data_IF_263367408329
#
_entry.id   IF_263367408329
#
_cell.length_a   1.000
_cell.length_b   1.000
_cell.length_c   1.000
_cell.angle_alpha   90.00
_cell.angle_beta   90.00
_cell.angle_gamma   90.00
#
_symmetry.space_group_name_H-M   'P 1'
#
loop_
_entity.id
_entity.type
_entity.pdbx_description
1 polymer ?
#
# COMPACT_ATOMS: atom_id res chain seq x y z
N UNK A 1 -10.36 4.31 0.03
CA UNK A 1 -8.93 3.96 0.00
C UNK A 1 -8.88 3.46 -0.65
N UNK A 2 -8.16 2.77 -1.71
CA UNK A 2 -7.54 1.96 -2.54
C UNK A 2 -6.72 1.32 -2.65
N UNK A 3 -6.82 -0.18 -2.17
CA UNK A 3 -5.44 -0.45 -2.49
C UNK A 3 -4.68 -1.75 -3.45
N UNK A 4 -3.79 -1.48 -4.27
CA UNK A 4 -3.61 -2.26 -4.99
C UNK A 4 -2.66 -3.07 -5.04
N UNK A 5 -1.93 -4.49 -5.05
CA UNK A 5 -0.93 -5.32 -4.90
C UNK A 5 -0.60 -5.90 -6.14
N UNK A 6 0.07 -6.13 -6.57
CA UNK A 6 0.31 -6.86 -8.26
C UNK A 6 1.80 -7.16 -7.44
N UNK A 7 2.21 -8.46 -8.16
CA UNK A 7 3.39 -9.54 -8.06
C UNK A 7 4.01 -8.90 -9.18
N UNK A 8 5.17 -8.72 -8.99
CA UNK A 8 6.42 -8.49 -10.36
C UNK A 8 7.44 -9.51 -10.24
N UNK A 9 7.95 -9.52 -11.23
CA UNK A 9 9.20 -10.27 -11.73
C UNK A 9 10.12 -10.72 -10.00
N UNK A 10 10.17 -9.13 -9.75
CA UNK A 10 11.55 -8.87 -8.88
C UNK A 10 11.24 -9.02 -7.02
N UNK A 11 9.48 -8.80 -7.17
CA UNK A 11 9.31 -8.71 -5.90
C UNK A 11 7.46 -8.45 -5.57
N UNK A 12 6.82 -7.84 -4.95
CA UNK A 12 5.73 -6.68 -4.95
C UNK A 12 5.47 -5.65 -5.29
N UNK A 13 4.64 -4.78 -5.72
CA UNK A 13 4.16 -3.68 -5.59
C UNK A 13 3.07 -3.49 -5.03
N UNK A 14 2.95 -2.60 -3.72
CA UNK A 14 1.58 -1.72 -3.42
C UNK A 14 1.39 -0.80 -3.98
N UNK A 15 -0.03 -0.60 -4.39
CA UNK A 15 -0.56 1.19 -4.72
C UNK A 15 -1.38 1.37 -3.52
N UNK A 16 -1.27 2.72 -3.10
CA UNK A 16 -2.25 2.76 -2.36
C UNK A 16 -3.09 3.93 -2.87
N UNK A 17 -4.30 4.43 -3.17
CA UNK A 17 -4.64 5.70 -3.47
C UNK A 17 -6.10 6.13 -3.08
N UNK A 18 -6.28 7.30 -2.67
CA UNK A 18 -7.32 7.99 -1.77
C UNK A 18 -7.95 9.31 -1.80
N UNK A 19 -8.78 9.59 -1.24
CA UNK A 19 -9.22 11.18 -1.11
C UNK A 19 -8.35 11.68 0.58
N UNK A 20 -8.03 12.84 0.29
CA UNK A 20 -7.08 13.06 1.58
C UNK A 20 -7.96 14.61 2.25
N UNK A 21 -8.52 14.98 3.34
CA UNK A 21 -9.59 16.13 3.09
C UNK A 21 -8.51 17.20 3.15
N UNK A 22 -7.45 16.97 3.37
CA UNK A 22 -6.29 18.39 3.70
C UNK A 22 -5.61 18.34 2.23
N UNK A 23 -5.37 17.21 1.48
CA UNK A 23 -4.44 17.62 0.94
C UNK A 23 -5.04 17.35 -0.80
N UNK A 24 -6.10 16.57 -1.02
CA UNK A 24 -6.96 16.34 -1.55
C UNK A 24 -6.59 14.71 -2.48
N UNK A 25 -6.21 14.47 -3.33
CA UNK A 25 -5.78 13.03 -4.29
C UNK A 25 -4.60 12.71 -3.87
N UNK A 26 -4.30 11.37 -3.00
CA UNK A 26 -3.42 11.27 -2.65
C UNK A 26 -2.77 9.33 -3.44
N UNK A 27 -2.09 9.37 -4.27
CA UNK A 27 -1.54 8.20 -5.01
C UNK A 27 0.09 7.86 -3.82
N UNK A 28 0.16 6.87 -4.00
CA UNK A 28 1.39 6.18 -3.21
C UNK A 28 1.84 5.18 -3.70
N UNK A 29 2.89 4.58 -4.05
CA UNK A 29 3.81 3.50 -4.27
C UNK A 29 4.49 2.72 -3.60
N UNK A 30 4.55 1.52 -3.39
CA UNK A 30 5.85 0.79 -2.48
C UNK A 30 6.27 -0.15 -3.36
N UNK A 31 7.69 -0.44 -2.99
CA UNK A 31 7.51 -1.67 -3.74
C UNK A 31 8.95 -2.53 -2.67
N UNK A 32 8.52 -4.18 -2.88
CA UNK A 32 8.78 -4.71 -1.54
C UNK A 32 9.29 -5.82 -2.33
N UNK A 33 10.43 -6.63 -1.88
CA UNK A 33 11.16 -7.61 -2.08
C UNK A 33 10.34 -9.17 -2.14
N UNK A 34 10.00 -8.86 -0.71
CA UNK A 34 9.76 -10.16 -0.03
C UNK A 34 7.77 -10.15 0.24
N UNK A 35 6.61 -11.75 0.21
CA UNK A 35 5.76 -11.48 0.29
C UNK A 35 5.13 -11.05 2.16
N UNK A 36 6.69 -11.25 2.96
CA UNK A 36 6.05 -11.09 4.40
C UNK A 36 6.08 -9.58 4.48
N UNK A 37 6.86 -8.57 3.96
CA UNK A 37 7.15 -7.33 3.94
C UNK A 37 5.96 -6.97 3.55
N UNK A 38 5.38 -7.25 2.23
CA UNK A 38 3.72 -6.22 1.80
C UNK A 38 2.56 -6.81 3.04
N UNK A 39 2.52 -8.11 3.18
CA UNK A 39 1.98 -8.50 4.56
C UNK A 39 1.79 -7.59 5.79
N UNK A 40 3.09 -7.64 6.35
CA UNK A 40 3.25 -6.64 7.14
C UNK A 40 2.66 -5.19 6.73
N UNK A 41 3.22 -4.66 5.92
CA UNK A 41 3.32 -3.24 5.77
C UNK A 41 1.37 -2.94 5.75
N UNK A 42 0.90 -4.28 4.99
CA UNK A 42 -0.59 -3.48 5.03
C UNK A 42 -1.29 -4.05 6.68
N UNK A 43 -0.73 -4.74 7.25
CA UNK A 43 -0.99 -4.95 8.86
C UNK A 43 -0.77 -3.33 9.29
N UNK A 44 0.21 -2.72 9.36
CA UNK A 44 0.30 -1.76 9.72
C UNK A 44 -0.59 -0.69 9.51
N UNK A 45 -0.88 -0.71 8.35
CA UNK A 45 -1.66 0.33 7.35
C UNK A 45 -3.10 0.52 8.16
N UNK A 46 -3.70 -0.65 7.71
CA UNK A 46 -5.00 -0.84 8.49
C UNK A 46 -5.11 -0.82 10.25
N UNK A 47 -3.70 -1.22 10.73
CA UNK A 47 -4.25 -0.75 11.80
C UNK A 47 -4.26 0.50 12.51
N UNK A 48 -3.87 1.19 12.11
CA UNK A 48 -4.47 2.89 12.15
C UNK A 48 -5.81 3.01 12.11
N UNK A 49 -6.53 1.98 11.09
CA UNK A 49 -7.95 2.18 11.21
C UNK A 49 -8.56 1.90 12.84
N UNK A 50 -9.67 2.59 13.20
CA UNK A 50 -10.03 2.13 14.41
C UNK A 50 -11.50 2.27 14.15
#
# INVERSE_FOLDING_TARGET
>A
MEINVKKVENGYTVRIEGEDPVEGYVSKEFVFTKQFQVIRFLKETFKDEK
#
